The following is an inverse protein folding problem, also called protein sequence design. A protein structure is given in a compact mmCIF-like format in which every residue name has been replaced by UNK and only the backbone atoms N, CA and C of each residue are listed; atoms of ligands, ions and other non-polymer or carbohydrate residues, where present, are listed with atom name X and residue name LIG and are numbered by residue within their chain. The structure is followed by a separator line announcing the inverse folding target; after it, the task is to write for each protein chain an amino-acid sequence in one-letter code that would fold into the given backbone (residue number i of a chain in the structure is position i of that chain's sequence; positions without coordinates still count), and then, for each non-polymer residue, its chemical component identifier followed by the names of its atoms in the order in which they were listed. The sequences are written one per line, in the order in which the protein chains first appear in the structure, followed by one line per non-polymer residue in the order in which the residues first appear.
data_IF_921893706835
#
_entry.id   IF_921893706835
#
_cell.length_a   1.000
_cell.length_b   1.000
_cell.length_c   1.000
_cell.angle_alpha   90.00
_cell.angle_beta   90.00
_cell.angle_gamma   90.00
#
_symmetry.space_group_name_H-M   'P 1'
#
loop_
_entity.id
_entity.type
_entity.pdbx_description
1 polymer ?
#
# COMPACT_ATOMS: atom_id res chain seq x y z
N UNK A 1 -100.12 14.58 81.78
CA UNK A 1 -99.64 15.23 80.56
C UNK A 1 -97.52 15.22 81.09
N UNK A 2 -97.45 14.16 79.40
CA UNK A 2 -96.54 13.53 79.01
C UNK A 2 -95.21 15.20 78.53
N UNK A 3 -94.16 14.37 79.21
CA UNK A 3 -92.93 15.23 78.45
C UNK A 3 -92.43 14.12 77.76
N UNK A 4 -92.05 14.81 76.52
CA UNK A 4 -91.61 13.82 75.45
C UNK A 4 -90.01 14.38 75.87
N UNK A 5 -89.48 13.38 75.41
CA UNK A 5 -88.21 13.05 76.05
C UNK A 5 -87.36 13.22 74.54
N UNK A 6 -86.47 13.89 74.30
CA UNK A 6 -85.99 14.53 73.40
C UNK A 6 -84.89 13.19 72.99
N UNK A 7 -84.77 12.79 72.11
CA UNK A 7 -83.61 11.46 72.04
C UNK A 7 -82.23 12.64 71.92
N UNK A 8 -81.35 12.01 72.86
CA UNK A 8 -79.68 12.49 72.41
C UNK A 8 -78.98 12.09 71.12
N UNK A 9 -78.01 12.87 70.60
CA UNK A 9 -77.77 12.48 69.25
C UNK A 9 -76.71 11.59 69.67
N UNK A 10 -76.56 11.05 68.65
CA UNK A 10 -75.58 9.85 69.21
C UNK A 10 -73.66 10.14 69.28
N UNK A 11 -73.14 9.70 69.70
CA UNK A 11 -71.60 10.06 69.80
C UNK A 11 -70.89 9.81 68.84
N UNK A 12 -69.61 11.02 68.89
CA UNK A 12 -68.72 10.91 67.52
C UNK A 12 -67.95 9.83 67.67
N UNK A 13 -68.01 9.01 66.46
CA UNK A 13 -67.22 8.16 65.94
C UNK A 13 -65.53 8.65 65.59
N UNK A 14 -65.50 8.03 66.60
CA UNK A 14 -63.41 8.05 66.46
C UNK A 14 -63.21 7.35 65.33
N UNK A 15 -62.53 8.44 64.42
CA UNK A 15 -61.82 7.92 63.50
C UNK A 15 -60.12 7.55 63.72
N UNK A 16 -60.13 6.22 63.61
CA UNK A 16 -59.21 5.60 63.70
C UNK A 16 -57.93 6.39 63.41
N UNK A 17 -56.84 6.59 63.42
CA UNK A 17 -55.23 7.41 63.40
C UNK A 17 -54.92 6.16 61.87
N UNK A 18 -54.98 7.10 60.55
CA UNK A 18 -54.70 6.27 59.64
C UNK A 18 -53.58 5.80 59.92
N UNK A 19 -53.09 4.06 59.26
CA UNK A 19 -51.85 3.04 59.73
C UNK A 19 -51.14 4.01 58.37
N UNK A 20 -49.66 3.95 58.92
CA UNK A 20 -49.05 4.68 57.93
C UNK A 20 -48.26 4.23 56.80
N UNK A 21 -48.27 4.88 55.86
CA UNK A 21 -48.60 4.53 54.62
C UNK A 21 -46.85 3.29 54.39
N UNK A 22 -46.82 2.00 53.87
CA UNK A 22 -45.30 1.76 53.71
C UNK A 22 -44.49 2.47 52.99
N UNK A 23 -43.52 2.10 53.94
CA UNK A 23 -42.23 2.94 52.93
C UNK A 23 -42.03 2.76 51.33
N UNK A 24 -41.54 3.76 50.23
CA UNK A 24 -41.81 3.39 49.17
C UNK A 24 -40.51 2.60 48.70
N UNK A 25 -40.62 1.46 48.00
CA UNK A 25 -39.62 0.17 47.32
C UNK A 25 -38.44 0.65 47.27
N UNK A 26 -37.25 0.52 47.13
CA UNK A 26 -35.82 0.88 47.24
C UNK A 26 -35.78 1.24 45.55
N UNK A 27 -35.67 2.14 45.00
CA UNK A 27 -35.93 2.11 43.72
C UNK A 27 -34.51 1.83 43.48
N UNK A 28 -34.54 0.57 42.58
CA UNK A 28 -32.59 -0.13 41.89
C UNK A 28 -32.79 0.90 41.09
N UNK A 29 -31.65 1.69 41.33
CA UNK A 29 -30.34 2.13 40.71
C UNK A 29 -30.01 1.12 39.69
N UNK A 30 -30.69 1.22 38.61
CA UNK A 30 -30.46 0.85 37.03
C UNK A 30 -29.04 0.86 36.64
N UNK A 31 -28.06 -0.01 36.83
CA UNK A 31 -26.52 -0.10 36.71
C UNK A 31 -25.61 0.54 35.36
N UNK A 32 -26.27 1.41 35.05
CA UNK A 32 -25.99 2.41 33.62
C UNK A 32 -24.30 2.39 34.11
N UNK A 33 -23.75 2.89 35.43
CA UNK A 33 -22.26 2.64 35.33
C UNK A 33 -21.46 1.87 34.07
N UNK A 34 -22.32 0.37 35.00
CA UNK A 34 -20.86 -0.93 34.38
C UNK A 34 -20.83 -0.76 33.07
N UNK A 35 -21.55 -0.69 31.95
CA UNK A 35 -21.67 -0.64 30.78
C UNK A 35 -20.55 0.20 30.01
N UNK A 36 -20.68 1.67 30.89
CA UNK A 36 -19.87 2.78 30.39
C UNK A 36 -18.19 2.77 30.96
N UNK A 37 -18.25 2.24 32.18
CA UNK A 37 -16.87 2.19 32.40
C UNK A 37 -16.31 0.99 31.95
N UNK A 38 -16.97 0.06 31.26
CA UNK A 38 -16.14 -1.05 30.56
C UNK A 38 -15.94 -0.47 29.09
N UNK A 39 -17.31 0.02 28.59
CA UNK A 39 -16.74 0.80 27.61
C UNK A 39 -15.60 1.57 27.26
N UNK A 40 -15.51 3.09 28.42
CA UNK A 40 -14.29 3.93 28.21
C UNK A 40 -13.33 2.77 28.27
N UNK A 41 -13.56 1.65 29.65
CA UNK A 41 -11.65 1.24 29.75
C UNK A 41 -11.51 0.51 28.51
N UNK A 42 -12.25 0.14 27.94
CA UNK A 42 -12.07 -0.64 26.84
C UNK A 42 -11.57 0.27 25.27
N UNK A 43 -12.04 1.99 25.39
CA UNK A 43 -11.85 2.69 24.82
C UNK A 43 -10.09 3.02 24.98
N UNK A 44 -9.84 3.79 26.00
CA UNK A 44 -8.27 4.03 26.38
C UNK A 44 -7.80 2.69 26.36
N UNK A 45 -7.85 1.04 26.39
CA UNK A 45 -6.97 0.54 26.17
C UNK A 45 -6.95 0.17 24.65
N UNK A 46 -7.85 0.36 23.81
CA UNK A 46 -7.21 0.59 22.42
C UNK A 46 -6.47 2.07 22.09
N UNK A 47 -7.00 3.11 22.53
CA UNK A 47 -5.81 4.23 22.58
C UNK A 47 -4.43 4.07 22.70
N UNK A 48 -4.12 3.56 24.85
CA UNK A 48 -3.16 3.29 25.05
C UNK A 48 -2.30 2.19 23.12
N UNK A 49 -2.81 1.39 23.22
CA UNK A 49 -2.44 -0.17 22.15
C UNK A 49 -1.91 0.57 20.93
N UNK A 50 -2.78 2.09 20.44
CA UNK A 50 -2.44 2.22 19.20
C UNK A 50 -1.42 3.55 19.30
N UNK A 51 -1.11 3.91 20.68
CA UNK A 51 -0.32 5.12 20.55
C UNK A 51 1.48 4.02 20.89
N UNK A 52 1.07 2.79 21.63
CA UNK A 52 2.46 2.43 21.69
C UNK A 52 2.80 1.59 20.36
N UNK A 53 1.72 1.13 19.23
CA UNK A 53 1.96 0.87 18.23
C UNK A 53 2.70 1.75 17.24
N UNK A 54 1.62 2.78 17.30
CA UNK A 54 2.79 3.69 16.65
C UNK A 54 4.22 4.46 17.48
N UNK A 55 4.47 3.97 18.50
CA UNK A 55 5.76 4.38 18.88
C UNK A 55 6.52 3.54 18.45
N UNK A 56 6.12 2.20 18.53
CA UNK A 56 7.22 1.34 18.06
C UNK A 56 7.43 1.01 16.62
N UNK A 57 6.21 1.62 15.75
CA UNK A 57 6.92 1.54 14.04
C UNK A 57 7.51 2.84 13.70
N UNK A 58 7.05 4.13 14.76
CA UNK A 58 8.32 4.87 14.62
C UNK A 58 9.55 4.81 15.20
N UNK A 59 9.30 4.13 16.00
CA UNK A 59 11.08 3.51 16.48
C UNK A 59 11.89 3.09 15.61
N UNK A 60 11.12 2.20 14.47
CA UNK A 60 11.52 1.01 13.70
C UNK A 60 11.69 1.65 12.63
N UNK A 61 11.01 3.18 12.14
CA UNK A 61 10.82 3.53 10.87
C UNK A 61 12.60 4.50 11.08
N UNK A 62 12.48 5.22 12.29
CA UNK A 62 13.98 6.03 12.49
C UNK A 62 15.11 4.48 12.40
N UNK A 63 15.17 3.62 12.76
CA UNK A 63 15.85 2.88 13.12
C UNK A 63 16.46 2.30 11.75
N UNK A 64 15.83 1.87 10.75
CA UNK A 64 16.05 1.22 9.79
C UNK A 64 16.41 2.41 8.71
N UNK A 65 15.67 3.90 8.69
CA UNK A 65 15.94 4.29 7.74
C UNK A 65 16.15 4.03 6.44
N UNK A 66 14.54 3.99 6.15
CA UNK A 66 14.42 2.95 4.84
C UNK A 66 14.60 4.70 3.23
N UNK A 67 15.67 4.06 2.62
CA UNK A 67 16.23 4.77 1.62
C UNK A 67 15.46 4.15 0.22
N UNK A 68 14.69 4.80 -0.62
CA UNK A 68 14.18 4.36 -1.75
C UNK A 68 15.83 3.86 -2.37
N UNK A 69 15.80 2.71 -2.99
CA UNK A 69 16.84 2.03 -4.11
C UNK A 69 17.10 2.71 -5.18
N UNK A 70 17.57 2.82 -6.13
CA UNK A 70 18.47 3.95 -7.38
C UNK A 70 18.44 2.68 -8.57
N UNK A 71 17.95 3.21 -9.50
CA UNK A 71 18.28 2.64 -10.75
C UNK A 71 19.05 3.30 -12.13
N UNK A 72 19.62 3.22 -12.71
CA UNK A 72 20.00 3.87 -13.55
C UNK A 72 20.05 2.82 -14.50
N UNK A 73 20.44 3.58 -16.21
CA UNK A 73 20.60 2.52 -17.63
C UNK A 73 21.80 3.34 -17.73
N UNK A 74 23.23 3.03 -17.67
CA UNK A 74 24.26 3.09 -18.05
C UNK A 74 24.90 2.96 -19.93
N UNK A 75 24.08 2.24 -20.35
CA UNK A 75 24.11 1.74 -21.70
C UNK A 75 23.26 1.45 -22.24
N UNK A 76 22.52 1.99 -23.33
CA UNK A 76 21.52 1.27 -24.21
C UNK A 76 22.31 1.45 -25.14
N UNK A 77 22.72 -0.05 -25.90
CA UNK A 77 22.98 -0.20 -27.19
C UNK A 77 22.19 -0.86 -28.03
N UNK A 78 22.49 -0.50 -29.83
CA UNK A 78 21.53 -1.52 -30.75
C UNK A 78 22.48 -2.41 -31.39
N UNK A 79 22.25 -3.38 -30.92
CA UNK A 79 23.09 -4.66 -31.29
C UNK A 79 22.57 -5.46 -32.54
N UNK A 80 21.00 -5.58 -32.34
CA UNK A 80 20.61 -5.28 -33.83
C UNK A 80 19.36 -4.70 -34.28
N UNK A 81 19.06 -3.83 -35.51
CA UNK A 81 17.85 -3.63 -36.11
C UNK A 81 17.54 -3.88 -37.40
N UNK A 82 16.59 -4.64 -37.65
CA UNK A 82 16.45 -5.46 -39.50
C UNK A 82 15.15 -4.79 -39.46
N UNK A 83 15.02 -4.24 -40.64
CA UNK A 83 13.45 -4.05 -41.22
C UNK A 83 12.74 -4.64 -42.43
N UNK A 84 12.05 -5.36 -42.65
CA UNK A 84 11.88 -6.17 -43.64
C UNK A 84 10.65 -5.06 -44.62
N UNK A 85 10.98 -4.87 -45.86
CA UNK A 85 10.21 -3.81 -46.40
C UNK A 85 8.67 -4.17 -46.96
N UNK A 86 9.15 -5.58 -46.98
CA UNK A 86 7.63 -6.65 -47.98
C UNK A 86 6.82 -6.79 -46.42
N UNK A 87 6.95 -6.92 -44.98
CA UNK A 87 6.05 -7.10 -44.15
C UNK A 87 5.75 -6.30 -43.31
N UNK A 88 6.86 -5.31 -43.27
CA UNK A 88 6.68 -4.05 -42.50
C UNK A 88 6.79 -4.44 -40.76
N UNK A 89 7.81 -5.92 -41.05
CA UNK A 89 8.09 -6.32 -39.79
C UNK A 89 9.61 -5.79 -39.08
N UNK A 90 9.80 -5.01 -38.00
CA UNK A 90 10.83 -5.20 -37.18
C UNK A 90 11.65 -5.76 -36.55
N UNK A 91 12.62 -6.23 -36.53
CA UNK A 91 13.34 -6.89 -35.76
C UNK A 91 14.58 -6.84 -34.77
N UNK A 92 14.82 -6.23 -33.66
CA UNK A 92 15.03 -5.42 -32.80
C UNK A 92 15.90 -6.27 -31.70
N UNK A 93 17.60 -5.92 -31.30
CA UNK A 93 18.20 -6.31 -30.39
C UNK A 93 18.89 -5.57 -29.71
N UNK A 94 18.38 -5.09 -28.42
CA UNK A 94 19.12 -4.29 -27.54
C UNK A 94 20.13 -4.36 -26.22
N UNK A 95 21.14 -4.30 -26.36
CA UNK A 95 22.22 -4.52 -24.92
C UNK A 95 21.70 -3.19 -23.90
N UNK A 96 21.45 -3.93 -22.75
CA UNK A 96 20.99 -2.47 -21.78
C UNK A 96 21.96 -3.28 -20.63
N UNK A 97 22.39 -1.77 -20.17
CA UNK A 97 23.34 -2.15 -18.71
C UNK A 97 22.43 -1.40 -17.85
N UNK A 98 22.09 -2.01 -17.01
CA UNK A 98 21.19 -1.30 -15.74
C UNK A 98 22.31 -1.50 -14.55
N UNK A 99 22.47 -0.50 -13.78
CA UNK A 99 22.77 -0.38 -12.43
C UNK A 99 21.80 0.07 -11.71
N UNK A 100 22.01 -1.08 -10.23
CA UNK A 100 20.95 -0.81 -9.34
C UNK A 100 21.43 -0.61 -7.57
N UNK A 101 21.20 0.01 -7.25
CA UNK A 101 21.49 0.69 -6.14
C UNK A 101 20.84 0.73 -5.03
N UNK A 102 21.05 -0.30 -4.05
CA UNK A 102 20.55 -0.04 -2.60
C UNK A 102 21.20 0.19 -1.60
N UNK A 103 20.73 1.64 -1.70
CA UNK A 103 21.73 2.47 -0.47
C UNK A 103 21.31 2.23 1.07
N UNK A 104 20.55 1.28 1.39
CA UNK A 104 20.14 0.73 2.64
C UNK A 104 20.94 -0.44 3.40
N UNK A 105 21.15 0.66 4.69
CA UNK A 105 22.06 -0.56 6.01
C UNK A 105 21.42 -1.78 6.60
N UNK A 106 20.32 -1.84 6.59
CA UNK A 106 19.38 -3.20 7.07
C UNK A 106 18.91 -3.60 6.02
N UNK A 107 18.37 -3.15 5.03
CA UNK A 107 16.89 -3.22 4.46
C UNK A 107 17.81 -4.30 3.15
N UNK A 108 17.51 -5.24 2.97
CA UNK A 108 17.83 -6.05 1.28
C UNK A 108 16.47 -6.19 0.61
N UNK A 109 17.02 -6.18 -1.13
CA UNK A 109 15.87 -6.35 -2.02
C UNK A 109 16.10 -7.73 -2.59
N UNK A 110 15.17 -8.29 -2.64
CA UNK A 110 14.53 -9.72 -3.55
C UNK A 110 14.18 -9.50 -4.69
N UNK A 111 14.79 -9.65 -5.75
CA UNK A 111 14.19 -9.11 -6.81
C UNK A 111 13.41 -10.21 -7.39
N UNK A 112 12.62 -10.41 -7.98
CA UNK A 112 11.21 -11.96 -8.01
C UNK A 112 11.54 -12.26 -9.64
N UNK A 113 11.27 -13.56 -9.89
CA UNK A 113 10.72 -13.71 -11.24
C UNK A 113 9.29 -13.03 -11.80
N UNK A 114 9.30 -13.34 -12.95
CA UNK A 114 7.64 -12.26 -13.32
C UNK A 114 8.05 -10.42 -13.86
N UNK A 115 9.39 -10.13 -13.67
CA UNK A 115 10.09 -8.96 -14.45
C UNK A 115 9.64 -9.01 -15.97
N UNK A 116 9.04 -7.55 -16.36
CA UNK A 116 8.72 -7.15 -17.42
C UNK A 116 9.82 -5.88 -18.29
N UNK A 117 10.84 -5.98 -18.81
CA UNK A 117 11.58 -5.28 -19.48
C UNK A 117 11.39 -4.92 -21.04
N UNK A 118 11.39 -3.64 -21.16
CA UNK A 118 10.75 -3.27 -22.78
C UNK A 118 11.52 -2.33 -23.15
N UNK A 119 12.00 -2.10 -24.25
CA UNK A 119 12.16 -0.49 -25.61
C UNK A 119 11.48 -0.42 -25.85
N UNK A 120 10.66 0.70 -25.91
CA UNK A 120 9.59 1.09 -26.86
C UNK A 120 9.99 2.45 -27.87
N UNK A 121 10.03 2.78 -28.98
CA UNK A 121 9.58 3.90 -30.08
C UNK A 121 7.84 4.17 -30.03
N UNK A 122 7.91 5.30 -29.10
CA UNK A 122 6.35 5.95 -29.75
C UNK A 122 5.58 4.89 -29.35
N UNK A 123 4.18 4.15 -29.26
CA UNK A 123 3.53 3.42 -28.97
C UNK A 123 3.84 1.92 -29.11
N UNK A 124 5.14 1.63 -29.88
CA UNK A 124 5.22 0.11 -29.91
C UNK A 124 6.59 -0.43 -29.47
N UNK A 125 6.15 -1.04 -28.75
CA UNK A 125 7.35 -2.27 -28.38
C UNK A 125 8.41 -2.94 -29.08
N UNK A 126 9.35 -2.28 -29.44
CA UNK A 126 10.59 -2.57 -30.19
C UNK A 126 10.88 -3.86 -29.57
N UNK A 127 11.44 -3.99 -28.26
CA UNK A 127 12.25 -5.46 -28.00
C UNK A 127 11.37 -5.32 -26.27
N UNK A 128 11.70 -6.57 -25.79
CA UNK A 128 11.18 -7.31 -24.59
C UNK A 128 12.37 -8.27 -23.92
N UNK A 129 12.64 -8.21 -22.48
CA UNK A 129 13.12 -9.20 -22.19
C UNK A 129 13.23 -8.99 -20.06
N UNK A 130 14.04 -9.91 -19.45
CA UNK A 130 13.47 -9.78 -18.60
C UNK A 130 14.43 -9.85 -17.61
N UNK A 131 14.18 -9.49 -16.03
CA UNK A 131 15.18 -9.48 -14.99
C UNK A 131 15.52 -10.67 -14.47
N UNK A 132 16.68 -11.50 -14.46
CA UNK A 132 17.12 -12.46 -14.10
C UNK A 132 16.53 -12.35 -12.29
N UNK A 133 16.03 -13.37 -11.51
CA UNK A 133 16.04 -13.24 -9.93
C UNK A 133 16.93 -13.38 -9.51
N UNK A 134 17.33 -12.21 -8.36
CA UNK A 134 18.45 -12.17 -7.45
C UNK A 134 18.35 -11.40 -5.74
N UNK A 135 18.95 -11.54 -5.28
CA UNK A 135 18.93 -11.07 -3.91
C UNK A 135 19.83 -10.12 -4.07
N UNK A 136 19.71 -8.98 -3.59
CA UNK A 136 20.92 -7.20 -3.13
C UNK A 136 20.83 -6.90 -1.77
N UNK A 137 21.96 -7.16 -1.70
CA UNK A 137 22.40 -6.50 0.25
C UNK A 137 22.35 -5.99 0.30
N UNK A 138 22.62 -5.16 1.58
CA UNK A 138 22.66 -4.01 2.49
C UNK A 138 24.03 -2.92 1.67
N UNK A 139 23.85 -1.78 0.78
CA UNK A 139 24.37 -1.16 0.41
C UNK A 139 25.59 -1.85 -0.28
N UNK A 140 24.62 -2.58 -1.44
CA UNK A 140 24.92 -3.49 -2.30
C UNK A 140 25.06 -2.49 -4.28
N UNK A 141 25.77 -2.52 -4.76
CA UNK A 141 25.58 -2.17 -6.22
C UNK A 141 25.75 -3.03 -6.91
N UNK A 142 24.27 -3.43 -7.88
CA UNK A 142 25.07 -4.72 -9.01
C UNK A 142 24.63 -4.13 -10.41
N UNK A 143 25.71 -4.25 -10.93
CA UNK A 143 25.18 -3.96 -12.52
C UNK A 143 24.66 -5.57 -13.40
N UNK A 144 23.89 -4.98 -14.27
CA UNK A 144 23.12 -6.27 -14.94
C UNK A 144 23.33 -6.20 -16.56
N UNK A 145 23.93 -6.84 -17.12
CA UNK A 145 23.99 -6.53 -18.52
C UNK A 145 22.59 -7.75 -19.28
N UNK A 146 21.67 -6.83 -19.81
CA UNK A 146 20.68 -7.56 -20.24
C UNK A 146 20.84 -7.38 -21.63
N UNK A 147 20.04 -8.39 -22.13
CA UNK A 147 19.88 -8.57 -23.54
C UNK A 147 18.31 -8.73 -24.10
N UNK A 148 17.53 -7.62 -24.63
CA UNK A 148 16.20 -7.33 -25.33
C UNK A 148 16.58 -7.86 -26.66
N UNK A 149 15.25 -8.51 -26.90
CA UNK A 149 14.91 -8.79 -28.27
C UNK A 149 13.40 -9.07 -28.74
N UNK A 150 12.97 -8.51 -29.84
CA UNK A 150 11.97 -8.77 -30.18
C UNK A 150 11.92 -8.36 -31.87
N UNK A 151 10.70 -8.36 -32.00
CA UNK A 151 9.49 -8.84 -33.68
C UNK A 151 8.61 -7.84 -33.42
N UNK A 152 8.37 -7.11 -33.97
CA UNK A 152 7.02 -5.93 -33.96
C UNK A 152 6.49 -5.53 -35.56
N UNK A 153 5.18 -5.99 -36.02
CA UNK A 153 4.57 -5.22 -37.14
C UNK A 153 4.15 -3.31 -36.56
N UNK A 154 5.48 -2.52 -37.49
CA UNK A 154 5.05 -1.17 -37.59
C UNK A 154 4.36 -0.78 -38.92
N UNK A 155 3.58 0.39 -38.65
CA UNK A 155 2.82 1.07 -39.37
C UNK A 155 3.44 1.88 -40.43
N UNK A 156 3.62 1.51 -41.91
CA UNK A 156 4.78 2.50 -42.81
C UNK A 156 5.58 3.63 -42.10
N UNK A 157 4.04 4.71 -41.91
CA UNK A 157 5.06 5.94 -41.41
C UNK A 157 6.00 5.83 -40.08
N UNK A 158 5.97 4.55 -39.68
CA UNK A 158 6.44 4.73 -38.08
C UNK A 158 7.72 4.08 -38.84
N UNK A 159 7.99 3.26 -39.86
CA UNK A 159 9.14 2.65 -40.10
C UNK A 159 10.06 3.83 -41.01
N UNK A 160 9.06 4.70 -41.53
CA UNK A 160 10.17 5.90 -42.26
C UNK A 160 10.60 6.96 -41.39
N UNK A 161 9.61 7.10 -40.65
CA UNK A 161 9.89 8.07 -39.09
C UNK A 161 11.63 7.64 -38.42
N UNK A 162 11.45 6.16 -38.10
CA UNK A 162 12.53 5.69 -37.62
C UNK A 162 13.52 5.47 -38.45
N UNK A 163 13.82 5.34 -39.56
CA UNK A 163 14.60 5.29 -40.37
C UNK A 163 15.31 6.95 -40.66
N UNK A 164 14.29 8.02 -40.60
CA UNK A 164 14.51 9.03 -40.80
C UNK A 164 15.31 9.77 -39.43
N UNK A 165 14.83 9.27 -38.35
CA UNK A 165 15.66 9.68 -36.92
C UNK A 165 17.00 8.49 -36.84
N UNK A 166 17.48 7.07 -37.61
CA UNK A 166 18.56 6.81 -37.68
C UNK A 166 19.51 7.43 -38.53
N UNK A 167 19.24 8.19 -39.83
CA UNK A 167 20.08 9.53 -40.38
C UNK A 167 20.27 10.93 -39.69
N UNK A 168 19.98 10.94 -38.68
CA UNK A 168 19.94 11.83 -38.07
C UNK A 168 20.49 11.27 -36.91
N UNK A 169 20.94 10.44 -36.31
CA UNK A 169 21.25 9.55 -35.18
C UNK A 169 21.27 10.08 -33.66
N UNK A 170 19.20 10.18 -33.86
CA UNK A 170 18.47 10.80 -32.60
C UNK A 170 17.39 9.87 -33.11
N UNK A 171 17.62 8.30 -32.13
CA UNK A 171 15.79 7.84 -32.17
C UNK A 171 15.65 7.73 -30.71
N UNK A 172 14.42 8.75 -30.34
CA UNK A 172 13.95 8.69 -29.27
C UNK A 172 13.14 7.30 -29.00
N UNK A 173 13.83 6.60 -28.23
CA UNK A 173 13.71 5.86 -27.06
C UNK A 173 13.20 5.32 -25.92
N UNK A 174 12.07 4.66 -24.61
CA UNK A 174 11.78 4.78 -23.85
C UNK A 174 12.07 3.51 -23.20
N UNK A 175 12.91 3.30 -22.52
CA UNK A 175 12.96 1.89 -21.75
C UNK A 175 11.79 1.74 -20.53
N UNK A 176 11.88 0.67 -20.46
CA UNK A 176 10.46 0.44 -19.37
C UNK A 176 10.62 -0.59 -18.74
N UNK A 177 10.68 -0.59 -17.20
CA UNK A 177 10.63 -1.39 -16.35
C UNK A 177 9.91 -2.17 -15.40
N UNK A 178 9.39 -2.98 -15.41
CA UNK A 178 8.27 -3.82 -14.20
C UNK A 178 8.48 -4.39 -13.95
N UNK A 179 9.32 -4.49 -12.30
CA UNK A 179 9.82 -5.79 -11.90
C UNK A 179 9.53 -5.51 -10.37
N UNK A 180 8.40 -7.09 -9.91
CA UNK A 180 8.58 -7.52 -8.65
C UNK A 180 9.49 -7.34 -7.71
N UNK A 181 10.09 -6.57 -6.41
CA UNK A 181 10.45 -6.71 -5.56
C UNK A 181 9.66 -7.26 -3.87
N UNK A 182 10.32 -8.21 -3.29
CA UNK A 182 10.49 -8.05 -1.81
C UNK A 182 11.27 -7.39 -0.83
N UNK A 183 11.15 -6.27 0.08
CA UNK A 183 11.64 -5.79 0.95
C UNK A 183 11.72 -7.08 1.86
N UNK A 184 13.43 -7.07 2.18
CA UNK A 184 13.70 -7.83 3.47
C UNK A 184 14.13 -7.14 4.64
N UNK A 185 14.29 -6.91 5.90
CA UNK A 185 14.67 -6.73 7.30
C UNK A 185 14.71 -8.21 8.13
N UNK A 186 16.53 -8.28 8.07
CA UNK A 186 17.05 -9.64 8.57
C UNK A 186 15.79 -11.15 8.18
N UNK A 187 15.68 -11.37 8.65
CA UNK A 187 14.94 -13.33 8.53
C UNK A 187 13.20 -12.54 8.21
N UNK A 188 13.06 -11.48 8.49
CA UNK A 188 11.82 -10.78 7.92
C UNK A 188 11.67 -10.36 6.61
N UNK A 189 10.36 -10.85 5.65
CA UNK A 189 10.12 -10.39 4.35
C UNK A 189 8.76 -9.85 5.15
N UNK A 190 8.99 -7.99 4.47
CA UNK A 190 8.36 -7.37 5.10
C UNK A 190 7.03 -6.50 4.22
N UNK A 191 7.51 -6.95 2.75
CA UNK A 191 6.81 -6.05 2.39
C UNK A 191 6.75 -6.65 0.74
N UNK A 192 6.00 -6.80 -0.23
CA UNK A 192 6.16 -7.22 -2.08
C UNK A 192 5.38 -5.71 -2.58
N UNK A 193 6.34 -5.30 -3.58
CA UNK A 193 5.85 -4.10 -4.51
C UNK A 193 6.01 -4.78 -5.54
N UNK A 194 6.02 -4.04 -7.11
CA UNK A 194 6.59 -3.72 -7.86
C UNK A 194 7.06 -2.32 -8.37
N UNK A 195 8.03 -2.80 -8.83
CA UNK A 195 9.26 -0.73 -9.44
C UNK A 195 8.52 -1.48 -10.30
N UNK A 196 8.52 0.13 -10.89
CA UNK A 196 7.64 0.73 -12.05
C UNK A 196 8.89 1.85 -12.92
N UNK A 197 9.85 1.56 -14.01
CA UNK A 197 10.65 2.70 -14.11
C UNK A 197 10.65 3.10 -15.68
N UNK A 198 10.92 4.12 -15.73
CA UNK A 198 10.57 4.73 -17.21
C UNK A 198 12.17 6.15 -17.22
N UNK A 199 12.84 5.47 -18.45
CA UNK A 199 13.77 5.91 -18.24
C UNK A 199 13.68 6.22 -20.06
N UNK A 200 14.01 7.94 -20.63
CA UNK A 200 14.11 8.56 -21.98
C UNK A 200 15.37 8.59 -22.73
N UNK A 201 15.48 8.18 -23.29
CA UNK A 201 16.95 8.11 -24.56
C UNK A 201 16.69 9.15 -25.57
N UNK A 202 17.32 9.88 -25.96
CA UNK A 202 17.32 10.83 -27.43
C UNK A 202 18.69 10.42 -28.15
#
# INVERSE_FOLDING_TARGET
ADLDACPLPPPPRRVAPAAPLPPPPPRKRRGRGCCCRLLCCAVVTAVVLAVLAAAVVGALYLALDPKAPRYSVDRLSVSAFQVDPSTVTARARFDVTVTAVNPNSRIGIQYEPGSSLGVWYRSYRLARGALPAFYQGHRNTTVLPLALAGEVQLATAVVSGLQDAQRTGAVPLVFRADVPVHVEVGSFKLWKGREKDRVYFN
#
